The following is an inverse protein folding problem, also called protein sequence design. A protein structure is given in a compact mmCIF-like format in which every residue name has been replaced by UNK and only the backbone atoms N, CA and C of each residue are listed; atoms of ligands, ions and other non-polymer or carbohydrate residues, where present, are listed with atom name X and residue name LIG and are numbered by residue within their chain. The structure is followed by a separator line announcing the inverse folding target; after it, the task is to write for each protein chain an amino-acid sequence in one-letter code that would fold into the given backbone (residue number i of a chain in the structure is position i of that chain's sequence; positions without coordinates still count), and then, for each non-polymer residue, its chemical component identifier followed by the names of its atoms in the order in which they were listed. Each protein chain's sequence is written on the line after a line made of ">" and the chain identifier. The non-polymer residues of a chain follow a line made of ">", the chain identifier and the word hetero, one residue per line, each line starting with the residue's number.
data_IF_366506137202
#
_entry.id   IF_366506137202
#
_cell.length_a   1.000
_cell.length_b   1.000
_cell.length_c   1.000
_cell.angle_alpha   90.00
_cell.angle_beta   90.00
_cell.angle_gamma   90.00
#
_symmetry.space_group_name_H-M   'P 1'
#
loop_
_entity.id
_entity.type
_entity.pdbx_description
1 polymer ?
#
# COMPACT_ATOMS: atom_id res chain seq x y z
N UNK A 1 2.13 -19.86 36.78
CA UNK A 1 0.94 -20.33 35.86
C UNK A 1 1.66 -19.93 34.21
N UNK A 2 1.87 -18.74 34.24
CA UNK A 2 2.52 -18.34 32.74
C UNK A 2 3.99 -18.96 32.53
N UNK A 3 4.55 -18.86 33.74
CA UNK A 3 6.19 -19.82 33.31
C UNK A 3 6.02 -20.96 33.00
N UNK A 4 5.38 -21.86 33.24
CA UNK A 4 4.75 -23.17 33.21
C UNK A 4 4.23 -23.33 31.74
N UNK A 5 3.06 -22.57 31.31
CA UNK A 5 2.43 -22.93 29.91
C UNK A 5 4.18 -22.30 29.00
N UNK A 6 4.47 -21.53 29.10
CA UNK A 6 5.69 -21.29 28.63
C UNK A 6 6.98 -22.14 28.25
N UNK A 7 7.12 -23.00 29.23
CA UNK A 7 7.82 -24.36 29.61
C UNK A 7 7.34 -25.12 28.72
N UNK A 8 6.04 -25.18 29.08
CA UNK A 8 5.44 -26.89 27.85
C UNK A 8 5.47 -25.96 26.47
N UNK A 9 5.49 -25.10 25.71
CA UNK A 9 5.42 -24.93 24.59
C UNK A 9 6.73 -24.50 23.91
N UNK A 10 7.91 -24.47 24.74
CA UNK A 10 8.98 -24.36 24.60
C UNK A 10 9.49 -26.12 23.90
N UNK A 11 8.96 -27.17 24.66
CA UNK A 11 9.21 -28.22 24.57
C UNK A 11 8.50 -28.97 23.41
N UNK A 12 7.91 -28.31 22.33
CA UNK A 12 6.55 -28.79 21.52
C UNK A 12 7.82 -28.80 20.13
N UNK A 13 7.18 -29.94 19.87
CA UNK A 13 8.56 -30.39 18.16
C UNK A 13 7.47 -29.70 16.96
N UNK A 14 8.26 -29.15 16.29
CA UNK A 14 8.00 -28.43 15.34
C UNK A 14 6.82 -29.26 14.00
N UNK A 15 5.98 -28.76 13.57
CA UNK A 15 4.96 -29.77 12.81
C UNK A 15 5.68 -29.07 11.18
N UNK A 16 5.58 -29.71 9.95
CA UNK A 16 5.76 -29.69 9.38
C UNK A 16 4.70 -29.23 8.33
N UNK A 17 5.53 -28.05 7.44
CA UNK A 17 4.55 -27.39 6.40
C UNK A 17 3.87 -28.22 5.70
N UNK A 18 4.37 -29.27 4.93
CA UNK A 18 3.98 -30.15 3.81
C UNK A 18 2.82 -31.46 4.70
N UNK A 19 2.74 -31.38 6.30
CA UNK A 19 1.92 -32.02 6.53
C UNK A 19 0.18 -32.22 5.83
N UNK A 20 0.08 -33.33 5.56
CA UNK A 20 -1.44 -32.72 5.11
C UNK A 20 -2.97 -32.75 6.56
N UNK A 21 -3.74 -31.47 6.29
CA UNK A 21 -4.62 -31.23 7.73
C UNK A 21 -5.86 -31.53 6.62
N UNK A 22 -6.02 -31.95 6.00
CA UNK A 22 -7.23 -32.31 5.26
C UNK A 22 -7.31 -32.75 3.99
N UNK A 23 -8.49 -34.14 3.68
CA UNK A 23 -7.85 -34.81 2.46
C UNK A 23 -9.47 -35.64 2.23
N UNK A 24 -10.39 -34.92 1.32
CA UNK A 24 -11.97 -35.59 1.51
C UNK A 24 -11.97 -35.64 -0.59
N UNK A 25 -10.95 -36.51 -0.72
CA UNK A 25 -10.97 -37.22 -2.05
C UNK A 25 -10.64 -35.99 -3.07
N UNK A 26 -9.98 -34.85 -2.72
CA UNK A 26 -9.03 -34.41 -3.84
C UNK A 26 -8.02 -34.14 -3.27
N UNK A 27 -7.01 -33.06 -3.95
CA UNK A 27 -6.39 -32.56 -3.97
C UNK A 27 -5.90 -32.04 -1.85
N UNK A 28 -4.74 -32.91 -1.22
CA UNK A 28 -5.18 -32.65 -0.11
C UNK A 28 -4.40 -31.05 0.56
N UNK A 29 -4.41 -30.75 1.29
CA UNK A 29 -4.64 -29.17 2.02
C UNK A 29 -2.98 -29.37 2.87
N UNK A 30 -2.21 -28.59 2.42
CA UNK A 30 -1.21 -28.52 3.56
C UNK A 30 -1.34 -27.45 4.54
N UNK A 31 -0.41 -27.99 5.60
CA UNK A 31 -0.43 -26.71 6.62
C UNK A 31 0.01 -25.49 6.07
N UNK A 32 1.39 -25.76 5.14
CA UNK A 32 1.63 -24.24 4.15
C UNK A 32 0.53 -23.51 4.05
N UNK A 33 -0.53 -24.07 3.23
CA UNK A 33 -1.77 -23.41 2.25
C UNK A 33 -2.70 -22.64 3.50
N UNK A 34 -2.86 -22.37 4.94
CA UNK A 34 -3.24 -22.15 5.88
C UNK A 34 -2.02 -20.78 6.10
N UNK A 35 -1.39 -20.97 5.83
CA UNK A 35 -0.19 -19.41 6.50
C UNK A 35 -0.16 -18.70 5.71
N UNK A 36 -0.87 -17.52 5.97
CA UNK A 36 -1.20 -16.20 5.39
C UNK A 36 0.21 -15.31 5.91
N UNK A 37 0.84 -14.63 4.84
CA UNK A 37 2.09 -13.81 4.98
C UNK A 37 1.23 -12.02 5.75
N UNK A 38 1.03 -12.07 6.37
CA UNK A 38 0.35 -10.70 7.16
C UNK A 38 1.24 -9.94 6.86
N UNK A 39 2.52 -9.71 6.46
CA UNK A 39 3.38 -8.36 6.31
C UNK A 39 3.47 -7.95 4.30
N UNK A 40 2.37 -8.54 3.66
CA UNK A 40 2.38 -8.28 2.29
C UNK A 40 1.13 -8.50 2.20
N UNK A 41 0.11 -7.88 2.99
CA UNK A 41 -1.24 -7.61 2.46
C UNK A 41 -1.97 -7.26 0.92
N UNK A 42 -2.28 -7.84 0.42
CA UNK A 42 -2.95 -7.49 -1.31
C UNK A 42 -3.32 -6.00 -1.38
N UNK A 43 -3.99 -5.54 -0.16
CA UNK A 43 -4.45 -4.40 -0.23
C UNK A 43 -3.62 -3.45 -0.11
N UNK A 44 -2.52 -3.54 0.05
CA UNK A 44 -1.31 -2.37 0.02
C UNK A 44 -0.51 -2.38 -1.73
N UNK A 45 -0.51 -3.68 -2.33
CA UNK A 45 -0.70 -4.13 -3.40
C UNK A 45 -1.60 -3.42 -4.79
N UNK A 46 -2.34 -3.62 -3.83
CA UNK A 46 -3.71 -3.14 -4.94
C UNK A 46 -4.01 -0.94 -5.00
N UNK A 47 -3.84 -0.84 -3.41
CA UNK A 47 -3.09 0.25 -3.36
C UNK A 47 -2.40 1.38 -4.22
N UNK A 48 -1.47 0.69 -4.30
CA UNK A 48 -0.14 1.23 -5.06
C UNK A 48 -0.70 0.97 -6.26
N UNK A 49 -1.01 -0.28 -6.90
CA UNK A 49 -1.30 -0.16 -8.73
C UNK A 49 -2.62 0.95 -8.45
N UNK A 50 -3.81 1.19 -8.28
CA UNK A 50 -4.47 2.55 -8.14
C UNK A 50 -3.74 3.59 -7.71
N UNK A 51 -3.19 3.65 -7.11
CA UNK A 51 -2.33 5.04 -7.07
C UNK A 51 -1.52 5.31 -7.95
N UNK A 52 -0.79 4.12 -9.12
CA UNK A 52 0.20 4.58 -9.87
C UNK A 52 -0.48 4.84 -11.13
N UNK A 53 -1.70 4.01 -11.70
CA UNK A 53 -2.71 4.66 -12.76
C UNK A 53 -3.31 6.12 -12.30
N UNK A 54 -3.73 6.19 -11.67
CA UNK A 54 -4.05 7.73 -10.88
C UNK A 54 -3.34 9.09 -11.30
N UNK A 55 -1.52 8.41 -11.10
CA UNK A 55 -0.57 9.23 -11.27
C UNK A 55 -0.40 9.63 -13.13
N UNK A 56 -0.68 8.25 -13.80
CA UNK A 56 -0.59 8.61 -15.12
C UNK A 56 -1.48 9.19 -15.78
N UNK A 57 -3.13 9.46 -14.96
CA UNK A 57 -3.81 10.35 -15.41
C UNK A 57 -4.02 11.75 -15.35
N UNK A 58 -2.85 12.50 -14.67
CA UNK A 58 -2.43 13.66 -14.26
C UNK A 58 -1.80 14.24 -15.36
N UNK A 59 -1.92 15.56 -15.39
CA UNK A 59 -1.05 16.14 -16.79
C UNK A 59 0.43 16.39 -15.66
N UNK A 60 1.29 16.73 -16.73
CA UNK A 60 2.61 16.93 -16.65
C UNK A 60 3.16 18.09 -15.90
N UNK A 61 2.18 18.70 -15.52
CA UNK A 61 2.36 20.41 -14.58
C UNK A 61 1.41 19.60 -13.12
N UNK A 62 0.72 19.12 -13.01
CA UNK A 62 0.36 18.08 -11.56
C UNK A 62 1.07 17.82 -11.15
N UNK A 63 1.76 16.56 -12.05
CA UNK A 63 2.53 15.16 -11.71
C UNK A 63 4.04 16.09 -10.84
N UNK A 64 4.00 17.36 -11.75
CA UNK A 64 5.43 18.01 -11.01
C UNK A 64 4.94 18.92 -10.00
N UNK A 65 4.35 19.05 -9.78
CA UNK A 65 3.77 19.60 -8.27
C UNK A 65 3.61 19.30 -6.90
N UNK A 66 3.09 17.92 -7.34
CA UNK A 66 2.57 16.99 -6.44
C UNK A 66 4.43 16.53 -6.21
N UNK A 67 5.21 16.31 -6.87
CA UNK A 67 6.82 15.47 -6.83
C UNK A 67 6.78 16.33 -6.16
N UNK A 68 7.32 17.60 -6.08
CA UNK A 68 7.70 18.72 -5.34
C UNK A 68 7.17 18.90 -3.69
N UNK A 69 5.84 18.62 -4.02
CA UNK A 69 5.35 18.74 -2.64
C UNK A 69 5.68 17.59 -1.74
N UNK A 70 5.61 16.07 -2.55
CA UNK A 70 5.24 15.13 -1.45
C UNK A 70 6.64 13.94 -1.67
N UNK A 71 7.21 14.04 -2.26
CA UNK A 71 8.77 13.60 -2.84
C UNK A 71 9.68 14.37 -2.12
N UNK A 72 9.82 15.63 -2.57
CA UNK A 72 11.20 16.72 -2.11
C UNK A 72 11.12 17.82 -0.93
N UNK A 73 9.31 17.43 -0.83
CA UNK A 73 8.87 17.85 0.67
C UNK A 73 9.43 19.22 0.40
N UNK A 74 9.04 20.02 -0.66
CA UNK A 74 9.47 21.49 -0.72
C UNK A 74 7.74 22.30 -0.18
N UNK A 75 7.92 23.22 0.52
CA UNK A 75 6.39 24.64 0.71
C UNK A 75 5.79 24.83 -0.54
N UNK A 76 5.19 25.25 -0.56
CA UNK A 76 4.00 25.18 -1.92
C UNK A 76 4.37 26.63 -2.16
N UNK A 77 4.94 27.88 -1.51
CA UNK A 77 5.88 28.81 -1.67
C UNK A 77 7.23 28.70 -2.44
N UNK A 78 7.93 27.67 -1.74
CA UNK A 78 9.16 26.90 -2.65
C UNK A 78 9.08 26.47 -4.08
N UNK A 79 7.59 25.99 -4.41
CA UNK A 79 7.14 25.66 -5.39
C UNK A 79 6.39 26.30 -6.06
N UNK A 80 6.27 27.32 -6.14
CA UNK A 80 5.62 28.93 -6.58
C UNK A 80 6.67 29.44 -7.19
N UNK A 81 7.77 29.17 -6.37
CA UNK A 81 9.16 30.47 -7.15
C UNK A 81 9.91 29.36 -7.81
N UNK A 82 9.82 28.18 -8.10
CA UNK A 82 10.56 26.88 -8.84
C UNK A 82 9.65 26.86 -10.41
N UNK A 83 8.22 27.15 -10.63
CA UNK A 83 7.22 26.73 -11.45
C UNK A 83 6.85 27.96 -11.93
N UNK A 84 7.31 29.12 -11.18
CA UNK A 84 7.16 30.82 -12.04
C UNK A 84 5.53 31.09 -11.73
N UNK A 85 4.71 30.46 -10.91
CA UNK A 85 3.31 31.01 -9.99
C UNK A 85 3.18 31.25 -9.17
N UNK A 86 2.01 31.97 -8.87
CA UNK A 86 1.69 32.64 -7.56
C UNK A 86 1.38 31.01 -6.60
N UNK A 87 1.42 30.97 -5.38
CA UNK A 87 1.52 30.31 -4.54
C UNK A 87 -0.26 29.83 -4.53
N UNK A 88 -1.18 30.80 -4.29
CA UNK A 88 -2.61 30.91 -4.76
C UNK A 88 -3.24 29.78 -5.89
N UNK A 89 -2.17 30.22 -7.14
CA UNK A 89 -2.16 29.11 -8.36
C UNK A 89 -1.74 27.73 -7.64
N UNK A 90 -0.33 27.36 -7.10
CA UNK A 90 0.12 25.99 -6.80
C UNK A 90 -1.05 25.85 -6.45
N UNK A 91 -1.58 26.47 -4.79
CA UNK A 91 -2.74 25.83 -4.20
C UNK A 91 -4.08 25.07 -4.91
N UNK A 92 -4.05 25.55 -6.07
CA UNK A 92 -4.79 25.54 -6.46
C UNK A 92 -5.48 24.57 -7.56
N UNK A 93 -3.80 23.84 -8.40
CA UNK A 93 -3.63 22.91 -9.22
C UNK A 93 -2.94 21.90 -8.24
N UNK A 94 -2.88 21.54 -7.27
CA UNK A 94 -2.59 20.87 -5.86
C UNK A 94 -3.95 20.32 -5.35
N UNK A 95 -5.06 20.57 -5.54
CA UNK A 95 -6.21 20.77 -4.85
C UNK A 95 -6.84 20.00 -6.29
N UNK A 96 -6.96 20.80 -7.09
CA UNK A 96 -7.29 19.79 -8.15
C UNK A 96 -6.86 18.25 -8.74
N UNK A 97 -5.58 18.22 -8.94
CA UNK A 97 -4.84 17.10 -8.56
C UNK A 97 -4.83 15.75 -7.56
N UNK A 98 -5.04 16.50 -6.73
CA UNK A 98 -5.30 15.78 -5.45
C UNK A 98 -6.94 15.23 -5.70
N UNK A 99 -7.21 16.24 -5.89
CA UNK A 99 -9.19 15.71 -6.09
C UNK A 99 -8.86 14.89 -7.67
N UNK A 100 -8.10 14.64 -8.30
CA UNK A 100 -8.29 13.49 -9.92
C UNK A 100 -7.76 13.00 -9.21
N UNK A 101 -7.00 12.23 -8.56
CA UNK A 101 -5.92 11.05 -7.59
C UNK A 101 -6.95 10.51 -7.29
N UNK A 102 -8.23 11.65 -5.74
CA UNK A 102 -9.28 10.73 -5.51
C UNK A 102 -9.69 10.10 -6.37
N UNK A 103 -10.49 10.77 -7.23
CA UNK A 103 -11.61 10.24 -8.31
C UNK A 103 -11.25 8.99 -8.51
N UNK A 104 -9.46 8.94 -9.14
CA UNK A 104 -9.72 7.95 -9.74
C UNK A 104 -9.26 6.44 -9.58
N UNK A 105 -8.91 6.29 -7.63
CA UNK A 105 -8.52 5.59 -6.70
C UNK A 105 -10.25 5.01 -6.31
N UNK A 106 -11.27 6.24 -6.35
CA UNK A 106 -12.13 5.34 -6.35
C UNK A 106 -13.23 5.07 -7.10
N UNK A 107 -13.13 5.06 -8.81
CA UNK A 107 -12.95 4.64 -9.50
C UNK A 107 -12.72 3.13 -9.82
N UNK A 108 -12.77 2.56 -9.13
CA UNK A 108 -12.57 0.75 -9.48
C UNK A 108 -13.94 -0.10 -8.89
N UNK A 109 -14.37 -0.65 -10.30
CA UNK A 109 -15.96 -1.23 -9.58
C UNK A 109 -15.70 -2.40 -8.58
#
# INVERSE_FOLDING_TARGET
>A
REEVVFALDAIQEPVSLFEPIYHDGGDPIYVMDQIGDGRQSDKVWLEEIALNEAMHRLNEREKSILHLRFFDGKTQMEVADEIGISQAQVSRLEKAALKNLRKYIREEP
#
